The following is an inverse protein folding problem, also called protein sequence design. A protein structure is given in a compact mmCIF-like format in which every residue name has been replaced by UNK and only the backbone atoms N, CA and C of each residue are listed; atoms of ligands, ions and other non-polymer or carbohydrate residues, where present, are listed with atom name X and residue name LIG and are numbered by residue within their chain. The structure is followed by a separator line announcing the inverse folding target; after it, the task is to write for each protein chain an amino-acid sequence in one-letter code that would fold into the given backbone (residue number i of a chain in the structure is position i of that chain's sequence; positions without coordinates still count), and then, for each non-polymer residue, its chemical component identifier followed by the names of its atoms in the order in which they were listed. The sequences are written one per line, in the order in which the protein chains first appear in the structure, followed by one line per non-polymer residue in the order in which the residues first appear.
data_IF_768650209349
#
_entry.id   IF_768650209349
#
_cell.length_a   1.000
_cell.length_b   1.000
_cell.length_c   1.000
_cell.angle_alpha   90.00
_cell.angle_beta   90.00
_cell.angle_gamma   90.00
#
_symmetry.space_group_name_H-M   'P 1'
#
loop_
_entity.id
_entity.type
_entity.pdbx_description
1 polymer ?
#
# COMPACT_ATOMS: atom_id res chain seq x y z
N UNK A 1 21.17 -6.83 6.61
CA UNK A 1 19.47 -6.34 7.11
C UNK A 1 19.05 -6.20 5.87
N UNK A 2 17.82 -6.86 6.00
CA UNK A 2 16.82 -6.81 4.53
C UNK A 2 16.16 -5.64 5.31
N UNK A 3 15.77 -4.54 4.68
CA UNK A 3 14.90 -3.78 5.04
C UNK A 3 13.07 -4.00 4.73
N UNK A 4 13.19 -5.42 4.67
CA UNK A 4 11.60 -5.29 3.96
C UNK A 4 10.83 -6.24 5.11
N UNK A 5 11.24 -6.72 5.95
CA UNK A 5 10.74 -7.39 7.36
C UNK A 5 9.81 -6.35 8.12
N UNK A 6 11.49 -4.69 8.10
CA UNK A 6 10.44 -3.61 9.06
C UNK A 6 9.09 -3.12 8.48
N UNK A 7 9.39 -3.25 7.41
CA UNK A 7 7.76 -2.60 6.54
C UNK A 7 6.94 -3.63 6.46
N UNK A 8 6.65 -5.13 6.72
CA UNK A 8 5.74 -5.70 7.19
C UNK A 8 5.19 -5.61 8.26
N UNK A 9 6.45 -5.07 9.44
CA UNK A 9 5.89 -5.33 11.10
C UNK A 9 5.28 -4.18 11.11
N UNK A 10 5.60 -3.04 10.24
CA UNK A 10 5.08 -1.49 10.69
C UNK A 10 3.09 -1.80 9.78
N UNK A 11 2.97 -2.59 9.05
CA UNK A 11 1.72 -2.28 8.58
C UNK A 11 0.98 -3.19 8.92
N UNK A 12 1.51 -4.71 9.57
CA UNK A 12 1.20 -5.39 11.01
C UNK A 12 0.47 -4.52 12.03
N UNK A 13 0.95 -3.51 12.65
CA UNK A 13 1.12 -3.01 13.66
C UNK A 13 0.22 -1.31 13.19
N UNK A 14 -0.17 -1.08 12.42
CA UNK A 14 -1.02 -0.36 11.71
C UNK A 14 -2.46 -0.63 12.11
N UNK A 15 -2.88 -2.09 11.57
CA UNK A 15 -4.07 -2.26 11.65
C UNK A 15 -5.01 -2.51 12.50
N UNK A 16 -4.28 -2.80 14.16
CA UNK A 16 -5.05 -2.93 15.04
C UNK A 16 -6.29 -2.35 16.00
N UNK A 17 -6.17 -0.59 15.37
CA UNK A 17 -7.16 -0.49 16.06
C UNK A 17 -8.22 -0.07 14.83
N UNK A 18 -9.82 0.22 15.63
CA UNK A 18 -10.72 -0.54 14.52
C UNK A 18 -10.62 1.67 13.75
N UNK A 19 -10.41 2.62 14.08
CA UNK A 19 -9.99 3.99 13.09
C UNK A 19 -8.88 3.54 12.52
N UNK A 20 -7.98 2.97 12.00
CA UNK A 20 -7.23 2.55 11.56
C UNK A 20 -7.60 1.61 10.08
N UNK A 21 -8.61 0.36 10.52
CA UNK A 21 -9.43 -0.44 9.68
C UNK A 21 -10.56 0.30 9.06
N UNK A 22 -10.99 1.51 9.27
CA UNK A 22 -11.96 2.33 8.84
C UNK A 22 -11.48 2.92 7.55
N UNK A 23 -10.39 3.49 8.29
CA UNK A 23 -9.21 4.18 7.04
C UNK A 23 -8.82 3.32 5.73
N UNK A 24 -8.19 2.22 6.08
CA UNK A 24 -7.86 1.20 5.17
C UNK A 24 -8.90 1.07 4.23
N UNK A 25 -10.43 0.70 4.78
CA UNK A 25 -11.40 0.51 3.94
C UNK A 25 -12.03 1.69 3.29
N UNK A 26 -11.81 3.08 3.31
CA UNK A 26 -12.24 4.29 2.82
C UNK A 26 -11.29 4.18 1.50
N UNK A 27 -10.06 3.79 1.67
CA UNK A 27 -8.87 4.12 0.69
C UNK A 27 -9.31 2.74 -0.03
N UNK A 28 -9.57 1.78 0.07
CA UNK A 28 -9.80 0.58 -0.79
C UNK A 28 -10.82 0.94 -1.51
N UNK A 29 -12.05 1.63 -0.98
CA UNK A 29 -13.46 1.51 -1.94
C UNK A 29 -12.96 2.78 -2.84
N UNK A 30 -12.12 3.65 -2.49
CA UNK A 30 -11.73 4.85 -3.50
C UNK A 30 -11.25 4.00 -4.28
N UNK A 31 -10.36 3.25 -4.46
CA UNK A 31 -9.59 2.28 -5.34
C UNK A 31 -10.49 1.89 -6.26
N UNK A 32 -11.28 1.10 -5.68
CA UNK A 32 -12.46 0.10 -6.17
C UNK A 32 -13.50 0.90 -7.65
N UNK A 33 -13.86 1.92 -6.72
CA UNK A 33 -14.63 2.94 -7.55
C UNK A 33 -13.90 3.77 -8.61
N UNK A 34 -12.71 4.09 -8.59
CA UNK A 34 -12.04 4.27 -9.72
C UNK A 34 -11.61 2.89 -10.78
N UNK A 35 -11.88 1.56 -10.08
CA UNK A 35 -11.31 0.95 -11.18
C UNK A 35 -12.66 0.32 -11.48
N UNK A 36 -13.73 0.41 -11.12
CA UNK A 36 -14.97 0.35 -11.71
C UNK A 36 -15.17 1.21 -13.05
N UNK A 37 -15.23 2.58 -12.57
CA UNK A 37 -15.03 3.44 -13.98
C UNK A 37 -13.90 3.50 -14.55
N UNK A 38 -13.20 2.96 -14.49
CA UNK A 38 -12.39 3.03 -15.99
C UNK A 38 -12.10 1.54 -16.46
N UNK A 39 -12.60 0.24 -16.12
CA UNK A 39 -12.69 -1.32 -16.31
C UNK A 39 -13.71 -1.79 -16.27
N UNK A 40 -14.96 -1.41 -15.56
CA UNK A 40 -16.04 -1.83 -15.18
C UNK A 40 -16.59 -2.60 -14.74
N UNK A 41 -17.74 -3.21 -14.02
CA UNK A 41 -17.73 -3.70 -12.79
C UNK A 41 -17.65 -5.42 -12.35
N UNK A 42 -17.27 -5.75 -13.59
CA UNK A 42 -17.31 -7.40 -13.84
C UNK A 42 -15.92 -7.66 -13.23
N UNK A 43 -15.40 -8.29 -12.03
CA UNK A 43 -14.13 -8.72 -12.08
C UNK A 43 -13.98 -9.84 -12.99
N UNK A 44 -14.70 -10.60 -13.94
CA UNK A 44 -13.68 -11.35 -14.81
C UNK A 44 -13.42 -10.83 -16.19
N UNK A 45 -13.78 -9.64 -16.39
CA UNK A 45 -13.68 -8.79 -17.41
C UNK A 45 -12.43 -8.00 -16.69
N UNK A 46 -12.69 -7.77 -15.75
CA UNK A 46 -11.40 -6.17 -14.62
C UNK A 46 -10.52 -7.06 -13.99
N UNK A 47 -9.54 -7.21 -14.50
CA UNK A 47 -8.19 -8.25 -13.63
C UNK A 47 -7.85 -6.82 -12.58
N UNK A 48 -7.54 -5.64 -12.17
CA UNK A 48 -7.57 -4.89 -11.80
C UNK A 48 -8.58 -4.80 -10.78
N UNK A 49 -9.42 -4.91 -10.67
CA UNK A 49 -10.86 -5.17 -9.75
C UNK A 49 -11.07 -5.92 -9.17
N UNK A 50 -10.64 -7.35 -9.54
CA UNK A 50 -10.57 -8.80 -9.28
C UNK A 50 -9.39 -8.48 -8.08
N UNK A 51 -7.81 -8.36 -8.20
CA UNK A 51 -6.91 -7.73 -7.21
C UNK A 51 -7.51 -7.03 -6.02
N UNK A 52 -7.66 -5.78 -6.40
CA UNK A 52 -8.59 -5.11 -5.49
C UNK A 52 -9.66 -5.51 -3.97
N UNK A 53 -10.81 -6.69 -5.25
CA UNK A 53 -11.50 -7.42 -4.58
C UNK A 53 -10.40 -8.29 -3.46
N UNK A 54 -9.58 -8.94 -3.86
CA UNK A 54 -8.54 -9.69 -3.19
C UNK A 54 -7.93 -9.13 -2.06
N UNK A 55 -7.28 -8.16 -2.33
CA UNK A 55 -6.85 -7.26 -0.96
C UNK A 55 -7.91 -6.20 -0.20
N UNK A 56 -9.29 -6.30 -0.42
CA UNK A 56 -10.23 -5.76 0.57
C UNK A 56 -10.61 -7.02 1.04
N UNK A 57 -10.45 -8.15 0.68
CA UNK A 57 -11.03 -9.86 1.40
C UNK A 57 -10.10 -9.77 2.62
N UNK A 58 -8.68 -10.02 2.25
CA UNK A 58 -7.47 -9.68 3.03
C UNK A 58 -7.29 -8.94 3.75
N UNK A 59 -7.99 -7.45 4.13
CA UNK A 59 -7.78 -6.59 4.90
C UNK A 59 -9.54 -6.79 6.03
N UNK A 60 -9.84 -7.88 5.48
CA UNK A 60 -11.34 -8.21 6.39
C UNK A 60 -12.58 -7.16 6.40
N UNK A 61 -12.26 -6.68 4.65
CA UNK A 61 -13.36 -5.61 4.47
C UNK A 61 -14.59 -6.51 4.01
N UNK A 62 -15.74 -6.23 4.76
CA UNK A 62 -17.29 -7.15 4.34
C UNK A 62 -17.09 -7.08 3.25
N UNK A 63 -17.64 -8.61 2.53
CA UNK A 63 -18.12 -8.78 1.61
C UNK A 63 -19.59 -7.56 0.58
N UNK A 64 -20.59 -7.84 1.60
CA UNK A 64 -21.23 -6.20 1.31
C UNK A 64 -21.05 -4.95 1.20
N UNK A 65 -19.98 -4.93 2.01
CA UNK A 65 -19.19 -3.45 1.43
C UNK A 65 -18.43 -3.17 0.41
N UNK A 66 -18.08 -4.31 0.10
CA UNK A 66 -17.40 -4.13 -1.57
C UNK A 66 -18.02 -4.39 -2.54
N UNK A 67 -19.36 -4.98 -2.97
CA UNK A 67 -20.57 -5.24 -3.90
C UNK A 67 -21.16 -4.01 -3.54
N UNK A 68 -21.56 -3.19 -2.61
CA UNK A 68 -22.13 -1.90 -2.35
C UNK A 68 -21.38 -0.78 -3.12
N UNK A 69 -19.81 -0.94 -2.77
CA UNK A 69 -19.03 0.18 -3.65
C UNK A 69 -18.86 0.25 -5.10
N UNK A 70 -18.94 -0.92 -5.63
CA UNK A 70 -19.41 -1.83 -6.79
C UNK A 70 -20.40 -1.27 -7.47
N UNK A 71 -21.67 -1.64 -7.09
CA UNK A 71 -22.60 -1.37 -7.57
C UNK A 71 -23.01 0.35 -7.61
N UNK A 72 -22.82 0.79 -6.66
CA UNK A 72 -22.45 2.39 -6.31
C UNK A 72 -21.74 3.49 -7.86
N UNK A 73 -20.40 2.86 -7.49
CA UNK A 73 -19.14 2.44 -8.72
C UNK A 73 -20.02 2.81 -10.18
N UNK A 74 -20.35 1.91 -10.87
CA UNK A 74 -21.21 1.24 -11.61
C UNK A 74 -22.34 2.39 -12.36
N UNK A 75 -22.71 2.49 -10.97
CA UNK A 75 -24.40 3.71 -11.55
C UNK A 75 -23.76 5.19 -11.80
N UNK A 76 -24.71 5.53 -12.42
CA UNK A 76 -24.42 6.98 -13.19
C UNK A 76 -24.41 8.29 -12.24
N UNK A 77 -25.35 7.91 -10.64
CA UNK A 77 -25.20 8.96 -9.71
C UNK A 77 -23.77 9.28 -8.93
N UNK A 78 -22.58 8.65 -9.63
CA UNK A 78 -21.28 9.00 -8.50
C UNK A 78 -20.47 9.83 -9.28
N UNK A 79 -20.93 11.18 -8.62
CA UNK A 79 -20.27 12.34 -9.05
C UNK A 79 -18.78 12.70 -8.17
N UNK A 80 -17.94 11.45 -8.25
CA UNK A 80 -16.94 11.61 -7.65
C UNK A 80 -15.75 11.01 -8.07
N UNK A 81 -14.85 12.35 -9.18
CA UNK A 81 -14.39 12.31 -10.13
C UNK A 81 -12.28 11.89 -8.78
N UNK A 82 -11.77 11.09 -8.57
CA UNK A 82 -11.28 11.14 -8.01
C UNK A 82 -9.74 10.88 -8.69
N UNK A 83 -8.61 11.51 -8.54
CA UNK A 83 -7.42 11.64 -9.39
C UNK A 83 -6.54 11.07 -8.46
N UNK A 84 -5.42 10.08 -8.95
CA UNK A 84 -4.84 9.52 -8.41
C UNK A 84 -3.37 10.83 -8.56
N UNK A 85 -2.82 11.22 -7.28
CA UNK A 85 -1.66 12.19 -7.57
C UNK A 85 -0.50 11.75 -6.32
N UNK A 86 0.98 11.63 -7.26
CA UNK A 86 2.00 11.32 -6.33
C UNK A 86 2.79 12.76 -5.47
N UNK A 87 3.20 13.02 -4.03
CA UNK A 87 3.73 13.44 -3.92
C UNK A 87 5.17 13.57 -3.06
N UNK A 88 6.08 14.03 -3.21
CA UNK A 88 7.66 13.74 -2.92
C UNK A 88 8.08 15.00 -2.12
N UNK A 89 8.94 14.06 -0.99
CA UNK A 89 9.58 15.28 -0.25
C UNK A 89 10.83 14.10 0.66
N UNK A 90 11.12 15.26 1.72
CA UNK A 90 12.07 14.73 2.66
C UNK A 90 11.41 14.56 4.26
N UNK A 91 11.20 13.70 5.10
CA UNK A 91 11.11 13.71 6.01
C UNK A 91 12.44 14.17 6.79
N UNK A 92 11.74 14.07 8.73
CA UNK A 92 12.73 14.65 9.24
C UNK A 92 14.01 13.53 9.21
N UNK A 93 15.33 14.46 9.19
CA UNK A 93 16.64 14.32 8.97
C UNK A 93 16.71 13.68 7.63
N UNK A 94 16.09 14.23 6.49
CA UNK A 94 16.37 13.83 5.48
C UNK A 94 15.77 12.06 4.62
N UNK A 95 14.90 11.73 5.25
CA UNK A 95 14.42 10.81 4.73
C UNK A 95 13.91 11.02 3.71
N UNK A 96 13.75 10.43 2.30
CA UNK A 96 13.08 10.33 1.39
C UNK A 96 11.61 9.83 1.43
N UNK A 97 10.42 9.99 1.07
CA UNK A 97 9.23 9.59 1.64
C UNK A 97 8.31 10.04 -0.02
N UNK A 98 7.87 9.19 -0.41
CA UNK A 98 6.99 8.81 -1.63
C UNK A 98 5.30 8.70 -1.04
N UNK A 99 4.40 9.57 -1.17
CA UNK A 99 3.03 9.87 -0.92
C UNK A 99 1.88 9.67 -1.89
N UNK A 100 1.44 8.54 -2.28
CA UNK A 100 0.74 8.21 -2.89
C UNK A 100 -0.93 8.58 -2.82
N UNK A 101 -1.45 9.44 -3.26
CA UNK A 101 -2.95 9.94 -2.93
C UNK A 101 -4.31 9.76 -3.78
N UNK A 102 -4.84 9.59 -3.59
CA UNK A 102 -6.29 8.97 -4.51
C UNK A 102 -7.40 10.26 -4.11
N UNK A 103 -7.55 11.44 -4.99
CA UNK A 103 -8.49 12.61 -4.10
C UNK A 103 -9.48 13.43 -5.20
N UNK A 104 -10.34 13.22 -4.99
CA UNK A 104 -11.25 13.99 -5.39
C UNK A 104 -10.67 15.75 -5.55
N UNK A 105 -9.93 16.36 -5.00
CA UNK A 105 -9.66 17.85 -4.67
C UNK A 105 -8.28 17.91 -4.50
N UNK A 106 -7.46 17.81 -5.82
CA UNK A 106 -5.97 18.25 -5.63
C UNK A 106 -5.66 19.01 -4.30
N UNK A 107 -5.88 20.46 -4.84
CA UNK A 107 -5.46 21.57 -4.06
C UNK A 107 -5.43 21.66 -2.13
N UNK A 108 -7.00 21.05 -2.06
CA UNK A 108 -6.78 20.38 -0.36
C UNK A 108 -6.11 19.89 -0.44
N UNK A 109 -5.61 18.71 -0.99
CA UNK A 109 -4.60 17.21 -0.64
C UNK A 109 -3.08 18.15 -1.12
N UNK A 110 -2.96 19.19 -1.13
CA UNK A 110 -1.54 19.02 -1.72
C UNK A 110 -1.02 20.05 -0.14
N UNK A 111 -2.40 20.93 -0.07
CA UNK A 111 -2.40 21.62 1.28
C UNK A 111 -1.72 20.78 2.23
N UNK A 112 -2.67 20.00 2.53
CA UNK A 112 -2.37 19.14 3.93
C UNK A 112 -1.12 18.31 3.78
N UNK A 113 -0.92 17.64 3.06
CA UNK A 113 0.01 17.21 2.67
C UNK A 113 1.30 17.82 2.92
N UNK A 114 1.56 18.98 2.30
CA UNK A 114 2.62 20.30 2.76
C UNK A 114 2.68 20.67 4.32
N UNK A 115 1.14 20.47 4.50
CA UNK A 115 0.88 20.70 5.91
C UNK A 115 1.70 19.77 6.75
N UNK A 116 1.41 18.69 6.56
CA UNK A 116 1.83 17.61 7.56
C UNK A 116 3.36 17.72 7.28
N UNK A 117 4.07 17.90 6.32
CA UNK A 117 5.68 17.53 6.06
C UNK A 117 6.52 18.54 6.76
N UNK A 118 5.55 19.95 6.85
CA UNK A 118 6.56 21.28 7.40
C UNK A 118 6.10 21.11 9.18
N UNK A 119 5.14 20.41 9.55
CA UNK A 119 4.20 20.41 11.07
C UNK A 119 5.56 19.06 11.63
N UNK A 120 5.56 18.46 10.63
CA UNK A 120 6.21 17.29 11.46
C UNK A 120 8.04 17.13 11.27
N UNK A 121 8.49 18.61 10.40
CA UNK A 121 9.75 18.43 10.28
C UNK A 121 10.75 17.98 8.75
N UNK A 122 9.76 17.69 8.40
CA UNK A 122 10.34 17.62 6.87
C UNK A 122 9.87 18.87 6.00
N UNK A 123 10.45 18.39 4.38
CA UNK A 123 9.98 19.37 3.10
C UNK A 123 9.38 18.66 1.96
N UNK A 124 7.98 19.06 1.50
CA UNK A 124 7.49 18.46 0.83
C UNK A 124 7.88 19.43 -0.56
N UNK A 125 8.72 18.26 -1.66
CA UNK A 125 9.74 18.70 -2.63
C UNK A 125 8.76 19.12 -4.08
N UNK A 126 9.47 19.16 -5.01
CA UNK A 126 9.14 19.02 -6.36
C UNK A 126 9.07 17.87 -7.03
N UNK A 127 8.08 17.17 -8.02
CA UNK A 127 7.84 16.13 -8.34
C UNK A 127 9.42 15.52 -9.14
N UNK A 128 9.96 14.16 -8.88
CA UNK A 128 11.08 13.53 -9.43
C UNK A 128 12.36 13.88 -8.24
N UNK A 129 12.04 14.59 -7.04
CA UNK A 129 12.69 15.18 -6.35
C UNK A 129 13.77 14.00 -5.29
N UNK A 130 12.81 12.91 -5.22
CA UNK A 130 13.21 11.41 -4.46
C UNK A 130 12.53 9.97 -5.37
N UNK A 131 12.09 10.07 -5.66
CA UNK A 131 11.26 9.29 -6.96
C UNK A 131 12.52 8.12 -7.58
N UNK A 132 13.53 9.01 -8.05
CA UNK A 132 14.75 8.04 -8.26
C UNK A 132 15.37 6.75 -7.64
N UNK A 133 15.12 6.99 -6.23
CA UNK A 133 15.49 6.41 -5.29
C UNK A 133 14.75 5.23 -5.16
N UNK A 134 13.74 4.60 -5.26
CA UNK A 134 12.55 4.29 -5.55
C UNK A 134 12.49 3.54 -6.95
N UNK A 135 12.32 1.98 -6.69
CA UNK A 135 11.19 1.21 -7.80
C UNK A 135 10.38 0.19 -7.20
N UNK A 136 9.55 0.40 -8.61
CA UNK A 136 8.18 -0.70 -8.61
C UNK A 136 8.06 -1.60 -8.13
N UNK A 137 7.83 -2.69 -7.20
CA UNK A 137 7.95 -4.19 -7.32
C UNK A 137 6.60 -4.44 -6.59
N UNK A 138 6.56 -6.02 -7.05
CA UNK A 138 5.82 -6.65 -6.62
C UNK A 138 6.29 -7.16 -5.09
N UNK A 139 5.56 -7.22 -4.24
CA UNK A 139 5.60 -7.19 -3.18
C UNK A 139 4.62 -8.59 -2.55
N UNK A 140 5.12 -9.92 -2.17
CA UNK A 140 3.82 -10.37 -1.67
C UNK A 140 5.08 -11.33 -0.37
N UNK A 141 3.65 -11.46 0.62
CA UNK A 141 4.11 -11.56 1.84
C UNK A 141 3.59 -12.95 2.21
N UNK A 142 4.25 -14.28 2.77
CA UNK A 142 4.04 -15.38 3.17
C UNK A 142 4.11 -15.84 4.79
N UNK A 143 3.53 -16.35 5.35
CA UNK A 143 3.52 -17.21 6.71
C UNK A 143 4.25 -18.11 6.39
N UNK A 144 5.82 -17.59 7.89
CA UNK A 144 6.40 -18.83 7.92
C UNK A 144 6.26 -19.48 9.09
N UNK A 145 6.01 -20.78 8.59
CA UNK A 145 5.65 -21.49 9.76
C UNK A 145 6.54 -22.77 9.14
N UNK A 146 7.39 -22.33 9.79
CA UNK A 146 8.96 -23.42 9.66
C UNK A 146 9.09 -24.21 8.47
N UNK A 147 8.90 -23.75 7.37
CA UNK A 147 9.26 -23.63 5.95
C UNK A 147 10.91 -23.94 5.88
N UNK A 148 10.88 -24.59 5.16
CA UNK A 148 12.61 -25.24 4.48
C UNK A 148 12.96 -23.86 3.23
N UNK A 149 13.67 -23.17 3.71
CA UNK A 149 14.71 -22.10 2.80
C UNK A 149 14.81 -22.97 1.58
N UNK A 150 15.46 -23.89 1.19
CA UNK A 150 16.13 -24.52 -0.01
C UNK A 150 14.56 -24.50 -0.82
N UNK A 151 13.77 -25.05 -0.46
CA UNK A 151 12.44 -25.36 -1.10
C UNK A 151 11.63 -24.06 -1.24
N UNK A 152 11.73 -23.41 -0.16
CA UNK A 152 10.76 -21.58 -0.54
C UNK A 152 11.77 -21.09 -1.74
N UNK A 153 12.92 -20.94 -1.45
CA UNK A 153 13.87 -20.39 -3.04
C UNK A 153 13.30 -20.95 -4.04
N UNK A 154 13.26 -22.40 -4.47
CA UNK A 154 13.06 -23.21 -5.73
C UNK A 154 11.79 -22.85 -6.08
N UNK A 155 10.49 -22.52 -5.06
CA UNK A 155 9.63 -22.37 -5.44
C UNK A 155 9.34 -20.87 -6.05
N UNK A 156 9.70 -19.68 -5.12
CA UNK A 156 9.72 -18.59 -5.77
C UNK A 156 10.25 -18.31 -6.94
N UNK A 157 11.67 -19.31 -7.31
CA UNK A 157 12.12 -18.66 -8.23
C UNK A 157 11.40 -19.41 -9.85
N UNK A 158 10.27 -20.34 -9.53
CA UNK A 158 9.99 -20.69 -10.47
C UNK A 158 8.88 -20.30 -10.75
N UNK A 159 8.59 -19.39 -10.30
CA UNK A 159 7.35 -18.13 -10.65
C UNK A 159 8.08 -16.60 -11.17
N UNK A 160 9.36 -16.77 -11.60
CA UNK A 160 9.84 -15.51 -11.53
C UNK A 160 9.80 -14.77 -10.24
N UNK A 161 10.16 -14.80 -9.15
CA UNK A 161 10.72 -14.11 -8.31
C UNK A 161 12.38 -13.17 -8.47
N UNK A 162 12.46 -12.11 -8.36
CA UNK A 162 13.42 -11.53 -8.50
C UNK A 162 14.48 -11.40 -6.86
N UNK A 163 13.80 -11.56 -5.86
CA UNK A 163 14.53 -11.96 -4.48
C UNK A 163 13.55 -12.07 -3.39
N UNK A 164 14.22 -13.26 -2.46
CA UNK A 164 13.28 -13.37 -1.20
C UNK A 164 14.10 -13.18 -0.03
N UNK A 165 13.17 -12.99 1.12
CA UNK A 165 13.81 -12.67 2.00
C UNK A 165 12.96 -14.05 3.83
N UNK A 166 13.78 -14.54 4.44
CA UNK A 166 13.47 -15.03 5.58
C UNK A 166 14.13 -14.90 6.56
N UNK A 167 14.32 -13.45 6.77
CA UNK A 167 15.07 -12.99 7.95
C UNK A 167 14.36 -12.70 9.36
N UNK A 168 13.21 -12.92 8.90
CA UNK A 168 12.04 -12.81 10.16
C UNK A 168 11.63 -14.50 9.93
N UNK A 169 11.29 -14.21 11.39
CA UNK A 169 10.79 -15.96 11.74
C UNK A 169 9.02 -16.11 11.71
N UNK A 170 8.64 -14.55 11.22
CA UNK A 170 7.18 -15.07 11.19
C UNK A 170 6.24 -15.03 9.49
N UNK A 171 7.70 -14.27 9.15
CA UNK A 171 7.41 -13.96 7.38
C UNK A 171 8.08 -14.12 6.56
N UNK A 172 7.72 -14.69 5.32
CA UNK A 172 8.78 -14.45 4.11
C UNK A 172 8.29 -13.79 3.48
N UNK A 173 9.29 -12.72 2.98
CA UNK A 173 8.92 -11.73 1.75
C UNK A 173 9.55 -12.18 0.79
N UNK A 174 8.55 -11.57 -0.33
CA UNK A 174 9.04 -12.19 -1.92
C UNK A 174 8.76 -11.11 -2.73
N UNK A 175 9.88 -10.44 -3.82
CA UNK A 175 9.71 -9.34 -4.82
C UNK A 175 9.96 -9.96 -5.70
N UNK A 176 9.13 -9.76 -6.45
CA UNK A 176 9.05 -9.55 -8.14
C UNK A 176 9.08 -8.04 -8.92
N UNK A 177 9.57 -8.49 -10.44
CA UNK A 177 8.49 -7.00 -11.36
C UNK A 177 7.37 -7.44 -11.41
N UNK A 178 6.79 -6.05 -11.10
CA UNK A 178 5.15 -6.30 -10.97
C UNK A 178 4.14 -6.67 -11.94
N UNK A 179 4.57 -7.06 -12.95
CA UNK A 179 3.81 -7.90 -14.11
C UNK A 179 3.49 -9.30 -13.68
N UNK A 180 4.70 -9.61 -12.17
CA UNK A 180 4.76 -11.02 -12.49
C UNK A 180 4.01 -11.42 -10.87
N UNK A 181 3.89 -10.20 -10.61
CA UNK A 181 3.05 -10.72 -8.80
C UNK A 181 2.08 -11.83 -9.03
N UNK A 182 1.11 -11.33 -9.85
CA UNK A 182 -0.17 -12.53 -9.45
C UNK A 182 0.07 -13.65 -10.37
N UNK A 183 0.82 -13.98 -11.12
CA UNK A 183 1.23 -15.35 -11.60
C UNK A 183 2.56 -16.08 -10.12
N UNK A 184 3.69 -15.07 -9.76
CA UNK A 184 3.84 -15.54 -8.24
C UNK A 184 2.77 -15.66 -7.08
N UNK A 185 1.78 -14.93 -6.59
CA UNK A 185 0.51 -15.30 -5.59
C UNK A 185 0.00 -16.77 -6.00
N UNK A 186 -0.73 -17.10 -7.24
CA UNK A 186 -1.40 -17.67 -7.42
C UNK A 186 -0.71 -18.87 -7.72
N UNK A 187 0.55 -18.99 -8.28
CA UNK A 187 1.55 -20.58 -8.45
C UNK A 187 1.86 -20.93 -6.66
N UNK A 188 2.27 -20.05 -6.00
CA UNK A 188 2.71 -19.79 -4.41
C UNK A 188 1.50 -20.75 -3.92
N UNK A 189 0.26 -20.04 -4.29
CA UNK A 189 -0.85 -20.45 -3.54
C UNK A 189 -0.97 -21.83 -3.91
N UNK A 190 -1.40 -22.25 -4.90
CA UNK A 190 -1.40 -23.57 -5.26
C UNK A 190 -0.86 -24.32 -4.99
N UNK A 191 0.76 -24.43 -4.33
CA UNK A 191 1.97 -24.95 -4.03
C UNK A 191 1.64 -25.46 -2.31
N UNK A 192 0.38 -24.33 -2.09
CA UNK A 192 -0.13 -24.81 -0.38
C UNK A 192 0.37 -23.31 0.30
N UNK A 193 1.48 -22.57 0.11
CA UNK A 193 1.55 -21.50 0.90
C UNK A 193 0.52 -20.31 1.25
N UNK A 194 0.58 -20.29 2.45
CA UNK A 194 -0.21 -19.75 2.90
C UNK A 194 0.25 -17.88 2.51
N UNK A 195 -0.29 -17.16 1.89
CA UNK A 195 -0.29 -15.76 1.32
C UNK A 195 -0.98 -14.44 2.64
N UNK A 196 -0.18 -13.80 2.94
CA UNK A 196 -0.41 -12.90 3.90
C UNK A 196 -1.05 -11.35 3.01
N UNK A 197 -0.13 -11.00 2.14
CA UNK A 197 -0.64 -10.23 1.09
C UNK A 197 0.12 -10.32 0.08
N UNK A 198 -0.10 -9.27 -1.17
CA UNK A 198 0.62 -9.21 -2.38
C UNK A 198 0.47 -8.05 -3.00
N UNK A 199 1.04 -7.12 -2.94
CA UNK A 199 0.83 -5.51 -3.27
C UNK A 199 1.78 -5.38 -4.33
N UNK A 200 2.00 -4.14 -5.60
CA UNK A 200 2.88 -3.84 -5.96
C UNK A 200 3.24 -2.26 -5.18
N UNK A 201 4.20 -1.98 -4.69
CA UNK A 201 4.82 -0.88 -4.13
C UNK A 201 6.32 -0.32 -4.37
N UNK A 202 6.32 0.91 -3.98
CA UNK A 202 7.30 1.25 -3.70
C UNK A 202 8.65 1.14 -3.04
N UNK A 203 10.09 0.57 -3.58
CA UNK A 203 10.70 -0.07 -2.86
C UNK A 203 11.78 0.36 -2.80
N UNK A 204 12.65 1.39 -1.96
CA UNK A 204 14.06 2.13 -1.63
C UNK A 204 15.01 1.58 -2.30
N UNK A 205 15.54 1.74 -3.14
CA UNK A 205 17.10 1.46 -3.14
C UNK A 205 18.02 1.46 -2.29
N UNK A 206 18.06 2.25 -0.90
CA UNK A 206 18.58 2.62 0.02
C UNK A 206 17.77 2.88 0.89
N UNK A 207 18.56 2.70 2.85
CA UNK A 207 17.91 2.92 4.25
C UNK A 207 19.01 4.15 4.66
N UNK A 208 18.26 4.52 5.40
CA UNK A 208 18.68 5.50 6.58
C UNK A 208 18.11 4.79 8.11
N UNK A 209 18.79 4.87 8.61
CA UNK A 209 19.03 4.96 10.48
C UNK A 209 18.74 6.16 11.05
N UNK A 210 17.28 5.96 11.70
CA UNK A 210 17.08 6.91 12.18
C UNK A 210 17.53 6.72 13.96
N UNK A 211 18.49 7.39 14.21
CA UNK A 211 19.28 6.97 15.75
C UNK A 211 18.55 8.17 17.03
N UNK A 212 18.10 9.35 16.45
CA UNK A 212 17.60 10.22 16.95
C UNK A 212 15.87 9.75 17.31
N UNK A 213 15.50 9.72 18.60
CA UNK A 213 14.14 9.40 19.24
C UNK A 213 12.88 10.27 18.60
N UNK A 214 13.56 11.58 18.92
CA UNK A 214 12.65 12.87 18.66
C UNK A 214 12.30 12.38 16.65
N UNK A 215 13.71 12.48 16.04
CA UNK A 215 12.98 12.12 14.60
C UNK A 215 12.33 10.82 14.31
N UNK A 216 12.54 9.73 14.97
CA UNK A 216 11.52 8.69 14.57
C UNK A 216 10.43 8.91 15.11
N UNK A 217 9.74 9.67 16.28
CA UNK A 217 8.61 9.85 16.52
C UNK A 217 8.00 10.64 15.38
N UNK A 218 8.35 11.93 15.02
CA UNK A 218 8.19 12.98 14.07
C UNK A 218 7.94 12.30 12.72
N UNK A 219 8.77 11.03 12.58
CA UNK A 219 8.66 10.25 10.89
C UNK A 219 7.63 9.35 11.40
N UNK A 220 6.62 8.81 12.30
CA UNK A 220 6.29 7.92 12.62
C UNK A 220 4.71 8.78 12.77
N UNK A 221 4.40 10.19 13.10
CA UNK A 221 3.34 11.11 13.05
C UNK A 221 3.35 11.48 11.81
N UNK A 222 4.32 11.58 10.80
CA UNK A 222 4.22 12.03 9.30
C UNK A 222 3.66 11.12 8.76
N UNK A 223 4.47 9.86 8.93
CA UNK A 223 3.48 8.41 8.49
C UNK A 223 2.30 8.27 8.06
N UNK A 224 1.55 8.20 9.80
CA UNK A 224 0.51 7.86 10.35
C UNK A 224 -0.54 9.22 9.42
N UNK A 225 0.40 10.55 9.69
CA UNK A 225 -1.26 11.96 9.56
C UNK A 225 -1.35 10.93 7.42
N UNK A 226 -0.04 10.60 6.83
CA UNK A 226 -0.12 10.86 5.31
C UNK A 226 -1.02 9.57 5.12
N UNK A 227 -0.92 8.29 5.86
CA UNK A 227 -1.15 6.96 5.71
C UNK A 227 -3.01 7.32 6.43
N UNK A 228 -3.46 7.83 7.36
CA UNK A 228 -4.54 8.24 7.87
C UNK A 228 -5.09 9.44 6.73
N UNK A 229 -4.88 9.82 6.13
CA UNK A 229 -5.46 11.22 5.48
C UNK A 229 -6.11 10.35 4.48
N UNK A 230 -7.70 10.68 5.34
CA UNK A 230 -9.19 10.72 4.17
C UNK A 230 -9.50 12.25 4.26
N UNK A 231 -9.40 12.73 2.81
CA UNK A 231 -9.76 13.94 2.70
C UNK A 231 -11.43 14.17 3.53
N UNK A 232 -11.51 15.06 4.13
CA UNK A 232 -13.07 15.05 5.29
C UNK A 232 -13.82 15.62 4.02
N UNK A 233 -15.19 15.13 3.80
CA UNK A 233 -16.16 15.50 3.06
C UNK A 233 -16.84 17.07 3.99
N UNK A 234 -16.91 18.07 3.40
CA UNK A 234 -17.92 18.97 3.54
C UNK A 234 -18.33 18.59 4.74
N UNK A 235 -18.99 17.20 4.66
CA UNK A 235 -20.44 16.98 6.42
C UNK A 235 -19.29 16.80 7.20
N UNK A 236 -18.12 16.89 7.62
CA UNK A 236 -17.47 16.41 8.58
C UNK A 236 -17.38 17.72 9.51
N UNK A 237 -17.34 19.02 9.23
CA UNK A 237 -16.76 20.84 9.79
C UNK A 237 -17.96 20.22 10.52
N UNK A 238 -18.87 20.06 10.77
CA UNK A 238 -19.64 20.70 12.23
C UNK A 238 -19.31 20.52 13.40
#
# INVERSE_FOLDING_TARGET
MSGHSKWHNIQMKKGKTDAARGKIFTKIGREITVCVKEGGPDPNSNAKLRDLIAKAKSNNVPNDNIDRVIKKAAGEGDKNNYESIVYEGYGPNGVAVIVECLTDNKNRTAGNVRHYFDKFGGNLGTSGCVSFMFSEKGVLVLENDGLDEDQVMEDCFEFDADDFSMDDEEVIEVSCAPAALRGLREGLTEKGYHVLSAEVMQIPSTYTTLDDEEAVKKMNLLLENCLLYTSPSPRDRQ
#
